data_IF_858105924949
#
_entry.id   IF_858105924949
#
_cell.length_a   1.000
_cell.length_b   1.000
_cell.length_c   1.000
_cell.angle_alpha   90.00
_cell.angle_beta   90.00
_cell.angle_gamma   90.00
#
_symmetry.space_group_name_H-M   'P 1'
#
loop_
_entity.id
_entity.type
_entity.pdbx_description
1 polymer ?
#
# COMPACT_ATOMS: atom_id res chain seq x y z
N UNK A 1 -48.15 -19.90 -2.53
CA UNK A 1 -47.69 -18.37 -2.28
C UNK A 1 -46.91 -17.77 -1.76
N UNK A 2 -46.76 -18.13 -0.38
CA UNK A 2 -46.59 -18.20 0.68
C UNK A 2 -45.01 -18.26 1.33
N UNK A 3 -45.38 -19.66 0.93
CA UNK A 3 -43.42 -20.05 0.94
C UNK A 3 -42.41 -19.84 -0.01
N UNK A 4 -42.88 -19.39 -1.68
CA UNK A 4 -41.63 -18.79 -2.64
C UNK A 4 -41.49 -17.51 -2.41
N UNK A 5 -42.13 -16.44 -1.43
CA UNK A 5 -42.10 -15.38 -1.30
C UNK A 5 -40.93 -14.74 -0.38
N UNK A 6 -41.31 -16.30 0.52
CA UNK A 6 -40.22 -16.30 2.30
C UNK A 6 -38.58 -17.03 1.75
N UNK A 7 -38.53 -17.82 0.67
CA UNK A 7 -37.69 -17.79 0.12
C UNK A 7 -36.56 -16.69 -0.76
N UNK A 8 -37.57 -16.34 -1.57
CA UNK A 8 -36.34 -15.18 -1.73
C UNK A 8 -36.06 -14.46 -1.30
N UNK A 9 -36.88 -13.92 -0.28
CA UNK A 9 -36.15 -12.68 0.95
C UNK A 9 -35.30 -13.33 1.38
N UNK A 10 -35.23 -14.64 1.72
CA UNK A 10 -34.12 -15.70 2.57
C UNK A 10 -32.86 -15.06 1.94
N UNK A 11 -33.15 -15.79 0.43
CA UNK A 11 -31.82 -15.94 -0.67
C UNK A 11 -31.10 -14.37 -1.10
N UNK A 12 -31.90 -13.30 -1.10
CA UNK A 12 -31.62 -12.00 -1.12
C UNK A 12 -30.70 -11.04 0.45
N UNK A 13 -31.28 -11.72 1.58
CA UNK A 13 -30.31 -11.75 2.22
C UNK A 13 -29.02 -12.34 2.48
N UNK A 14 -29.07 -13.88 2.36
CA UNK A 14 -27.58 -14.55 2.04
C UNK A 14 -26.46 -13.71 1.49
N UNK A 15 -27.09 -13.43 0.22
CA UNK A 15 -26.85 -12.77 -0.97
C UNK A 15 -25.52 -11.32 -0.26
N UNK A 16 -26.65 -10.44 0.09
CA UNK A 16 -26.25 -9.11 0.83
C UNK A 16 -25.33 -9.45 1.50
N UNK A 17 -25.41 -10.19 2.66
CA UNK A 17 -24.10 -10.38 3.62
C UNK A 17 -22.90 -10.98 3.16
N UNK A 18 -22.77 -12.12 2.33
CA UNK A 18 -21.85 -12.05 1.37
C UNK A 18 -21.06 -11.53 1.15
N UNK A 19 -21.32 -10.51 0.50
CA UNK A 19 -20.84 -8.98 -0.54
C UNK A 19 -20.44 -8.05 0.02
N UNK A 20 -21.22 -7.82 1.44
CA UNK A 20 -20.59 -7.38 2.15
C UNK A 20 -19.10 -7.75 2.73
N UNK A 21 -19.67 -9.11 3.40
CA UNK A 21 -18.11 -9.55 3.77
C UNK A 21 -16.85 -9.36 3.12
N UNK A 22 -17.24 -9.87 1.36
CA UNK A 22 -15.81 -9.30 0.02
C UNK A 22 -15.26 -8.11 0.21
N UNK A 23 -16.17 -6.87 0.84
CA UNK A 23 -16.10 -5.56 0.38
C UNK A 23 -15.06 -5.13 1.88
N UNK A 24 -15.48 -6.02 2.72
CA UNK A 24 -14.50 -5.55 4.36
C UNK A 24 -13.00 -6.32 3.92
N UNK A 25 -13.13 -7.66 3.19
CA UNK A 25 -11.92 -8.32 3.21
C UNK A 25 -10.55 -7.68 1.90
N UNK A 26 -10.76 -6.63 1.02
CA UNK A 26 -10.30 -6.22 -0.33
C UNK A 26 -9.93 -5.07 -0.49
N UNK A 27 -9.73 -4.49 1.25
CA UNK A 27 -9.52 -2.93 0.99
C UNK A 27 -8.29 -2.97 1.68
N UNK A 28 -6.80 -2.93 0.60
CA UNK A 28 -5.68 -2.54 1.47
C UNK A 28 -5.30 -1.87 0.03
N UNK A 29 -4.14 -1.11 0.57
CA UNK A 29 -3.70 -0.20 -0.17
C UNK A 29 -2.00 -0.37 -0.74
N UNK A 30 -1.70 -0.48 -2.31
CA UNK A 30 -0.59 -0.55 -2.19
C UNK A 30 -0.13 0.88 -3.21
N UNK A 31 -1.34 1.80 -3.00
CA UNK A 31 -0.95 3.16 -3.72
C UNK A 31 -2.08 4.05 -2.65
N UNK A 32 -1.04 5.36 -2.47
CA UNK A 32 -1.83 6.33 -2.14
C UNK A 32 -2.03 8.32 -3.00
N UNK A 33 -2.82 8.30 -3.27
CA UNK A 33 -2.77 10.01 -3.78
C UNK A 33 -2.25 10.84 -3.00
N UNK A 34 -2.19 12.07 -3.53
CA UNK A 34 -2.37 13.31 -3.20
C UNK A 34 -0.84 13.71 -2.02
N UNK A 35 0.29 13.10 -2.36
CA UNK A 35 0.69 13.31 -1.51
C UNK A 35 1.41 14.35 -1.92
N UNK A 36 1.26 15.37 -1.85
CA UNK A 36 2.01 16.64 -2.57
C UNK A 36 3.30 17.24 -1.91
N UNK A 37 3.36 17.25 -1.02
CA UNK A 37 4.57 17.70 0.06
C UNK A 37 5.45 16.72 0.08
N UNK A 38 5.32 15.81 -0.67
CA UNK A 38 6.54 13.96 -0.73
C UNK A 38 7.24 13.88 0.20
N UNK A 39 6.40 14.18 1.45
CA UNK A 39 7.08 13.45 2.64
C UNK A 39 6.22 11.94 2.79
N UNK A 40 7.22 11.28 3.64
CA UNK A 40 6.78 9.67 3.87
C UNK A 40 5.19 9.75 4.93
N UNK A 41 4.70 8.49 4.66
CA UNK A 41 3.48 8.63 4.90
C UNK A 41 3.33 7.30 5.76
N UNK A 42 2.34 7.59 7.30
CA UNK A 42 2.54 6.54 7.77
C UNK A 42 1.66 5.38 7.64
N UNK A 43 2.37 4.48 7.81
CA UNK A 43 1.79 3.51 7.50
C UNK A 43 1.33 2.21 8.57
N UNK A 44 -0.31 2.07 8.29
CA UNK A 44 -0.66 1.08 9.30
C UNK A 44 -0.80 -0.41 8.81
N UNK A 45 -0.11 -1.40 9.94
CA UNK A 45 0.51 -2.77 10.04
C UNK A 45 -0.65 -3.53 9.60
N UNK A 46 -0.88 -4.35 8.27
CA UNK A 46 -2.03 -4.91 8.38
C UNK A 46 -2.76 -4.96 6.92
N UNK A 47 -2.52 -2.79 6.68
CA UNK A 47 -3.17 -2.33 5.44
C UNK A 47 -3.06 -1.98 4.58
N UNK A 48 -1.42 -1.75 4.52
CA UNK A 48 -0.43 -2.19 3.04
C UNK A 48 0.12 -2.99 2.81
N UNK A 49 0.12 -3.00 1.45
CA UNK A 49 0.74 -3.80 0.40
C UNK A 49 2.10 -3.57 -0.35
N UNK A 50 3.14 -4.16 -0.08
CA UNK A 50 4.16 -3.98 -1.11
C UNK A 50 3.64 -4.16 -1.94
N UNK A 51 4.27 -2.39 -2.97
CA UNK A 51 3.40 -2.80 -4.89
C UNK A 51 4.36 -3.63 -5.65
N UNK A 52 5.71 -4.24 -5.34
CA UNK A 52 6.11 -5.14 -6.04
C UNK A 52 5.77 -6.61 -5.53
N UNK A 53 5.78 -6.69 -4.32
CA UNK A 53 5.47 -8.46 -4.10
C UNK A 53 4.53 -8.51 -3.93
N UNK A 54 3.53 -7.76 -3.39
CA UNK A 54 2.22 -7.68 -3.24
C UNK A 54 1.80 -8.08 -2.04
N UNK A 55 3.34 -8.65 -0.82
CA UNK A 55 3.56 -8.77 0.20
C UNK A 55 2.80 -7.94 1.42
N UNK A 56 1.59 -8.09 2.80
CA UNK A 56 1.31 -7.06 3.41
C UNK A 56 2.59 -6.61 4.46
N UNK A 57 1.95 -5.62 4.70
CA UNK A 57 3.93 -4.62 5.37
C UNK A 57 2.85 -4.64 6.69
N UNK A 58 3.85 -5.76 7.72
CA UNK A 58 3.46 -5.84 9.54
C UNK A 58 4.30 -5.06 10.08
N UNK A 59 5.51 -4.85 9.66
CA UNK A 59 6.43 -4.14 9.82
C UNK A 59 7.22 -2.95 9.11
N UNK A 60 7.79 -1.93 10.34
CA UNK A 60 8.60 -1.23 9.25
C UNK A 60 9.81 -1.20 8.76
N UNK A 61 10.85 -1.99 8.99
CA UNK A 61 11.92 -2.59 9.07
C UNK A 61 12.06 -2.77 7.18
N UNK A 62 12.96 -2.44 6.76
CA UNK A 62 13.36 -2.63 5.33
C UNK A 62 12.36 -2.18 4.56
N UNK A 63 11.36 -1.17 4.88
CA UNK A 63 10.49 -0.33 4.22
C UNK A 63 10.88 0.51 3.55
N UNK A 64 10.09 0.92 2.55
CA UNK A 64 10.63 2.00 1.44
C UNK A 64 9.58 2.33 1.17
N UNK A 65 9.35 3.77 0.83
CA UNK A 65 8.00 4.58 -0.19
C UNK A 65 8.70 5.14 -1.44
N UNK A 66 8.51 4.98 -2.38
CA UNK A 66 8.35 6.01 -3.60
C UNK A 66 7.25 6.78 -3.72
N UNK A 67 7.67 7.81 -4.15
CA UNK A 67 6.60 9.32 -4.40
C UNK A 67 7.26 10.27 -5.60
N UNK A 68 5.84 9.57 -6.84
CA UNK A 68 6.14 10.22 -7.64
C UNK A 68 5.80 12.23 -8.12
N UNK A 69 6.06 12.57 -8.75
CA UNK A 69 5.78 13.84 -8.82
C UNK A 69 4.49 14.25 -8.89
N UNK A 70 3.42 13.80 -9.53
CA UNK A 70 2.28 13.61 -9.08
C UNK A 70 1.65 13.63 -7.82
N UNK A 71 2.51 13.20 -6.61
CA UNK A 71 2.19 13.13 -5.42
C UNK A 71 1.47 11.76 -5.56
N UNK A 72 1.55 10.59 -6.19
CA UNK A 72 1.48 9.16 -5.95
C UNK A 72 3.02 8.21 -4.94
N UNK A 73 2.08 7.68 -3.86
CA UNK A 73 2.90 7.17 -3.07
C UNK A 73 2.60 5.58 -3.50
N UNK A 74 3.82 5.34 -3.45
CA UNK A 74 3.71 3.70 -3.62
C UNK A 74 4.77 2.73 -2.35
N UNK A 75 3.96 1.58 -1.59
CA UNK A 75 4.90 1.00 -0.77
C UNK A 75 5.54 -0.05 -1.02
N UNK A 76 6.74 -0.33 -0.40
CA UNK A 76 7.55 -1.47 -0.71
C UNK A 76 8.01 -1.83 0.87
N UNK A 77 7.76 -3.38 0.48
CA UNK A 77 8.57 -4.03 2.11
C UNK A 77 9.65 -4.34 2.05
N UNK A 78 10.97 -4.11 1.26
CA UNK A 78 12.11 -4.27 1.01
C UNK A 78 12.60 -3.16 0.49
N UNK A 79 14.09 -2.83 0.53
CA UNK A 79 14.57 -2.07 -0.02
C UNK A 79 14.90 -2.54 -1.43
N UNK A 80 15.26 -3.95 -1.97
CA UNK A 80 15.99 -4.29 -3.06
C UNK A 80 14.09 -4.17 -4.09
N UNK A 81 12.83 -4.29 -3.48
CA UNK A 81 11.69 -4.46 -4.34
C UNK A 81 11.75 -2.83 -4.57
N UNK A 82 11.90 -1.79 -3.88
CA UNK A 82 11.67 -0.22 -4.61
C UNK A 82 12.71 -0.22 -5.43
N UNK A 83 14.41 -0.59 -5.36
CA UNK A 83 15.34 -0.34 -6.50
C UNK A 83 14.57 -1.48 -7.77
N UNK A 84 14.43 -2.21 -7.93
CA UNK A 84 13.96 -3.16 -8.60
C UNK A 84 12.78 -2.20 -9.23
N UNK A 85 11.80 -2.05 -8.58
CA UNK A 85 10.70 -1.21 -9.50
C UNK A 85 11.28 0.35 -10.41
N UNK A 86 11.99 1.07 -9.08
CA UNK A 86 12.34 2.20 -9.42
C UNK A 86 13.88 2.33 -10.75
N UNK A 87 14.06 1.18 -11.22
CA UNK A 87 14.85 0.78 -12.24
C UNK A 87 14.14 0.92 -13.53
N UNK A 88 13.00 0.30 -13.29
CA UNK A 88 11.90 0.37 -14.67
C UNK A 88 10.72 1.47 -14.58
N UNK A 89 11.54 2.36 -14.25
CA UNK A 89 10.73 4.29 -14.26
C UNK A 89 11.53 4.91 -15.34
N UNK A 90 11.35 5.82 -16.51
CA UNK A 90 11.73 6.79 -16.64
C UNK A 90 11.93 7.77 -15.91
N UNK A 91 11.53 8.37 -15.04
CA UNK A 91 11.57 9.62 -14.26
C UNK A 91 11.92 9.83 -13.24
N UNK A 92 13.06 8.30 -13.09
CA UNK A 92 13.82 8.10 -11.78
C UNK A 92 14.28 9.12 -10.97
N UNK A 93 14.60 9.92 -11.42
CA UNK A 93 15.24 10.98 -11.17
C UNK A 93 14.63 11.82 -10.24
N UNK A 94 13.52 12.43 -10.83
CA UNK A 94 11.98 13.00 -10.11
C UNK A 94 11.36 12.43 -9.08
N UNK A 95 11.36 10.71 -9.08
CA UNK A 95 10.98 10.32 -7.75
C UNK A 95 11.73 10.30 -6.49
N UNK A 96 10.68 10.54 -5.49
CA UNK A 96 11.38 10.64 -4.23
C UNK A 96 11.17 9.65 -3.31
N UNK A 97 12.25 8.86 -3.35
CA UNK A 97 12.39 7.85 -2.15
C UNK A 97 13.18 7.63 -0.96
N UNK A 98 12.01 7.19 -0.14
CA UNK A 98 12.47 6.90 1.70
C UNK A 98 12.59 5.76 1.78
N UNK A 99 13.61 5.49 2.80
CA UNK A 99 13.81 4.20 3.40
C UNK A 99 13.94 4.18 4.42
N UNK A 100 13.37 2.97 5.46
CA UNK A 100 13.50 3.09 7.12
C UNK A 100 14.38 2.83 7.83
N UNK A 101 15.27 3.72 8.08
CA UNK A 101 16.52 4.00 9.33
C UNK A 101 15.84 3.51 10.18
N UNK A 102 16.90 2.01 10.63
CA UNK A 102 16.85 1.14 12.17
C UNK A 102 17.16 2.10 12.89
N UNK A 103 18.50 3.00 12.71
CA UNK A 103 19.03 3.67 13.75
C UNK A 103 18.46 4.77 14.32
N UNK A 104 17.75 5.61 13.36
CA UNK A 104 16.71 6.63 14.03
C UNK A 104 15.11 6.64 14.38
N UNK A 105 15.07 5.08 13.75
CA UNK A 105 13.23 4.95 13.54
C UNK A 105 12.76 6.01 13.05
N UNK A 106 13.26 6.54 11.98
CA UNK A 106 12.67 7.17 10.81
C UNK A 106 13.26 6.98 9.85
N UNK A 107 12.07 7.44 8.36
CA UNK A 107 12.38 7.37 6.89
C UNK A 107 13.51 8.59 6.74
N UNK A 108 14.16 8.22 5.86
CA UNK A 108 15.41 9.01 5.49
C UNK A 108 15.23 8.92 3.84
N UNK A 109 15.59 10.04 3.43
CA UNK A 109 15.69 10.18 1.62
C UNK A 109 16.73 8.90 1.49
N UNK A 110 16.74 8.27 0.36
CA UNK A 110 17.51 7.24 -0.09
C UNK A 110 18.85 7.60 -0.57
N UNK A 111 19.15 9.02 -1.01
CA UNK A 111 20.46 9.43 -1.45
C UNK A 111 21.24 9.33 0.10
N UNK A 112 20.72 9.86 0.86
CA UNK A 112 21.00 10.14 2.15
C UNK A 112 21.81 9.40 2.23
N UNK A 113 21.05 7.63 2.72
CA UNK A 113 21.22 6.49 3.17
C UNK A 113 22.35 5.74 2.43
N UNK A 114 22.72 6.36 1.19
CA UNK A 114 24.13 6.01 0.73
C UNK A 114 25.42 6.47 0.36
N UNK A 115 25.33 7.65 1.13
CA UNK A 115 26.39 8.65 1.38
C UNK A 115 26.93 8.67 2.63
N UNK A 116 25.94 8.09 3.46
CA UNK A 116 26.29 7.88 4.91
C UNK A 116 27.01 6.32 5.27
#
# INVERSE_FOLDING_TARGET
MIKKIFAAVLLACVMGLLISSMDIAESKISVRHGNTDKQPLQIEFGKYLCHESGTVINDLYNTAQAVMPNGDTYFFNDIANVFMWLMRQKNKDEIVVWVYSQDTEKYIIAKDAWYS
#
